data_IF_065718611452
#
_entry.id   IF_065718611452
#
_cell.length_a   1.000
_cell.length_b   1.000
_cell.length_c   1.000
_cell.angle_alpha   90.00
_cell.angle_beta   90.00
_cell.angle_gamma   90.00
#
_symmetry.space_group_name_H-M   'P 1'
#
loop_
_entity.id
_entity.type
_entity.pdbx_description
1 polymer ?
#
# COMPACT_ATOMS: atom_id res chain seq x y z
N UNK A 1 -8.66 11.28 -11.95
CA UNK A 1 -8.57 9.69 -12.44
C UNK A 1 -9.68 9.46 -13.43
N UNK A 2 -9.46 8.75 -14.16
CA UNK A 2 -10.53 8.32 -15.06
C UNK A 2 -11.49 7.83 -14.77
N UNK A 3 -12.58 7.22 -15.15
CA UNK A 3 -13.62 6.59 -14.27
C UNK A 3 -13.70 5.21 -14.89
N UNK A 4 -13.12 4.43 -14.61
CA UNK A 4 -13.98 2.67 -15.30
C UNK A 4 -15.22 2.56 -15.47
N UNK A 5 -15.63 2.72 -16.94
CA UNK A 5 -16.77 1.97 -17.10
C UNK A 5 -16.82 0.63 -18.04
N UNK A 6 -17.53 -0.19 -17.63
CA UNK A 6 -17.60 -1.80 -17.78
C UNK A 6 -18.67 -1.68 -19.12
N UNK A 7 -19.60 -0.81 -20.15
CA UNK A 7 -20.58 -0.66 -20.84
C UNK A 7 -19.96 -1.25 -22.46
N UNK A 8 -21.08 -1.80 -22.37
CA UNK A 8 -21.00 -2.79 -24.04
C UNK A 8 -21.60 -2.12 -24.71
N UNK A 9 -21.19 -1.53 -26.11
CA UNK A 9 -22.03 -0.78 -27.11
C UNK A 9 -22.14 -2.12 -28.11
N UNK A 10 -23.74 -2.29 -28.77
CA UNK A 10 -23.61 -3.30 -29.81
C UNK A 10 -23.86 -2.22 -31.26
N UNK A 11 -22.61 -3.03 -31.80
CA UNK A 11 -23.06 -2.61 -33.02
C UNK A 11 -23.88 -3.75 -34.41
N UNK A 12 -24.37 -3.25 -35.44
CA UNK A 12 -24.50 -1.39 -36.09
C UNK A 12 -25.43 -0.70 -34.63
N UNK A 13 -26.82 -1.19 -33.64
CA UNK A 13 -27.63 -0.19 -33.27
C UNK A 13 -27.10 0.65 -32.58
N UNK A 14 -25.86 0.75 -31.86
CA UNK A 14 -25.28 1.95 -30.92
C UNK A 14 -26.02 1.61 -29.68
N UNK A 15 -26.70 0.46 -29.25
CA UNK A 15 -27.41 0.01 -27.84
C UNK A 15 -26.08 -0.03 -26.88
N UNK A 16 -26.54 0.94 -25.40
CA UNK A 16 -25.23 0.15 -24.65
C UNK A 16 -25.88 -0.48 -23.73
N UNK A 17 -25.52 -1.78 -23.43
CA UNK A 17 -25.71 -2.57 -22.41
C UNK A 17 -25.06 -2.30 -21.14
N UNK A 18 -25.43 -1.80 -20.08
CA UNK A 18 -24.58 -1.89 -18.22
C UNK A 18 -25.04 -3.18 -17.60
N UNK A 19 -23.77 -3.80 -17.27
CA UNK A 19 -23.38 -5.20 -16.43
C UNK A 19 -24.46 -4.72 -15.15
N UNK A 20 -24.82 -5.79 -14.44
CA UNK A 20 -26.18 -5.92 -13.86
C UNK A 20 -24.58 -5.38 -12.04
N UNK A 21 -24.65 -4.56 -11.40
CA UNK A 21 -24.12 -4.70 -10.62
C UNK A 21 -24.25 -5.34 -9.57
N UNK A 22 -24.90 -6.45 -9.03
CA UNK A 22 -24.84 -7.17 -8.22
C UNK A 22 -24.50 -8.41 -8.86
N UNK A 23 -24.46 -8.52 -9.97
CA UNK A 23 -23.23 -9.78 -10.74
C UNK A 23 -21.89 -9.36 -11.06
N UNK A 24 -20.88 -7.98 -10.60
CA UNK A 24 -19.77 -8.09 -10.91
C UNK A 24 -19.06 -7.83 -9.73
N UNK A 25 -17.80 -8.33 -9.76
CA UNK A 25 -16.73 -8.21 -8.63
C UNK A 25 -16.30 -7.09 -7.96
N UNK A 26 -16.24 -6.67 -6.69
CA UNK A 26 -16.24 -5.19 -6.42
C UNK A 26 -14.90 -4.79 -7.14
N UNK A 27 -15.46 -3.05 -7.62
CA UNK A 27 -14.20 -2.82 -9.07
C UNK A 27 -12.95 -2.26 -7.81
N UNK A 28 -12.76 -2.66 -6.44
CA UNK A 28 -11.79 -1.75 -5.81
C UNK A 28 -10.49 -1.61 -6.33
N UNK A 29 -10.21 -3.34 -6.59
CA UNK A 29 -8.52 -3.28 -7.07
C UNK A 29 -8.44 -2.49 -8.52
N UNK A 30 -9.63 -2.66 -9.47
CA UNK A 30 -9.38 -2.03 -10.64
C UNK A 30 -9.10 -0.18 -10.79
N UNK A 31 -10.36 0.17 -9.67
CA UNK A 31 -10.18 1.57 -9.30
C UNK A 31 -8.55 2.20 -8.63
N UNK A 32 -8.68 1.31 -7.79
CA UNK A 32 -7.11 1.38 -7.37
C UNK A 32 -5.76 1.10 -8.39
N UNK A 33 -5.99 0.30 -9.57
CA UNK A 33 -5.07 0.74 -10.69
C UNK A 33 -4.95 1.81 -11.73
N UNK A 34 -6.31 1.93 -11.73
CA UNK A 34 -6.77 3.18 -12.20
C UNK A 34 -5.83 4.64 -11.76
N UNK A 35 -6.46 4.57 -10.38
CA UNK A 35 -6.01 5.58 -9.62
C UNK A 35 -4.52 5.73 -9.92
N UNK A 36 -3.35 4.15 -9.85
CA UNK A 36 -2.03 4.15 -9.75
C UNK A 36 -1.44 5.03 -11.36
N UNK A 37 -2.05 4.34 -12.46
CA UNK A 37 -2.18 4.89 -13.95
C UNK A 37 -2.01 6.11 -14.08
N UNK A 38 -3.16 6.77 -13.13
CA UNK A 38 -3.46 7.96 -13.65
C UNK A 38 -2.08 9.03 -13.06
N UNK A 39 -1.89 8.62 -11.74
CA UNK A 39 -0.45 9.32 -11.00
C UNK A 39 0.63 8.95 -11.36
N UNK A 40 0.60 7.58 -11.94
CA UNK A 40 2.03 7.49 -12.92
C UNK A 40 1.84 8.34 -14.09
N UNK A 41 1.22 8.50 -14.91
CA UNK A 41 1.09 9.73 -16.02
C UNK A 41 1.23 10.83 -15.70
N UNK A 42 1.72 11.30 -14.52
CA UNK A 42 1.98 12.61 -14.70
C UNK A 42 3.01 13.19 -14.99
N UNK A 43 3.12 13.69 -15.80
CA UNK A 43 4.57 14.82 -16.25
C UNK A 43 5.37 15.44 -15.43
N UNK A 44 4.92 15.67 -14.06
CA UNK A 44 5.37 16.91 -13.42
C UNK A 44 6.58 16.72 -12.74
N UNK A 45 7.76 17.20 -13.10
CA UNK A 45 8.75 17.70 -12.43
C UNK A 45 8.50 16.95 -10.56
N UNK A 46 9.13 16.12 -10.02
CA UNK A 46 8.83 16.07 -8.36
C UNK A 46 8.78 17.41 -7.44
N UNK A 47 9.86 18.55 -7.99
CA UNK A 47 10.16 19.64 -7.69
C UNK A 47 9.00 20.70 -7.54
N UNK A 48 8.45 20.70 -8.41
CA UNK A 48 7.28 20.98 -8.70
C UNK A 48 6.07 21.04 -7.88
N UNK A 49 6.17 19.51 -7.49
CA UNK A 49 4.84 18.88 -6.63
C UNK A 49 4.73 19.54 -4.89
N UNK A 50 4.02 20.22 -4.90
CA UNK A 50 3.72 20.52 -3.29
C UNK A 50 2.63 19.58 -2.47
N UNK A 51 2.61 19.44 -1.16
CA UNK A 51 1.16 19.00 -0.75
C UNK A 51 0.30 19.58 -0.28
N UNK A 52 0.60 20.47 -1.48
CA UNK A 52 -1.19 21.49 -1.31
C UNK A 52 -1.97 21.16 -2.16
N UNK A 53 -1.26 20.40 -3.62
CA UNK A 53 -1.46 19.32 -4.63
C UNK A 53 -2.09 18.49 -4.46
N UNK A 54 -1.91 17.11 -3.30
CA UNK A 54 -2.19 16.43 -2.67
C UNK A 54 -2.89 16.55 -1.86
N UNK A 55 -3.59 17.92 -1.31
CA UNK A 55 -5.04 18.40 -0.62
C UNK A 55 -6.05 18.64 -1.68
N UNK A 56 -5.90 19.40 -2.42
CA UNK A 56 -6.35 19.74 -3.88
C UNK A 56 -7.15 18.28 -4.54
N UNK A 57 -6.45 17.39 -4.61
CA UNK A 57 -6.65 15.86 -5.38
C UNK A 57 -7.65 15.14 -4.41
N UNK A 58 -7.70 15.39 -3.42
CA UNK A 58 -8.45 14.99 -2.37
C UNK A 58 -10.22 14.97 -2.16
N UNK A 59 -10.74 13.86 -2.67
CA UNK A 59 -12.12 13.93 -2.66
C UNK A 59 -12.93 13.92 -1.10
N UNK A 60 -13.98 14.25 -1.42
CA UNK A 60 -14.80 14.46 0.03
C UNK A 60 -14.94 12.85 0.57
N UNK A 61 -15.26 11.90 -0.28
CA UNK A 61 -14.82 11.19 0.59
C UNK A 61 -13.75 10.14 0.16
N UNK A 62 -12.66 9.55 0.81
CA UNK A 62 -11.97 8.41 0.15
C UNK A 62 -12.15 7.28 -0.27
N UNK A 63 -11.94 6.95 -1.47
CA UNK A 63 -12.16 5.71 -2.20
C UNK A 63 -11.21 5.41 -3.06
N UNK A 64 -10.72 3.96 -3.67
CA UNK A 64 -10.55 3.09 -4.28
C UNK A 64 -9.01 4.00 -5.00
N UNK A 65 -10.03 4.79 -5.62
CA UNK A 65 -9.00 5.29 -6.92
C UNK A 65 -7.91 6.62 -6.40
N UNK A 66 -8.68 6.83 -5.15
CA UNK A 66 -7.77 8.20 -4.32
C UNK A 66 -6.17 6.96 -3.71
N UNK A 67 -6.98 6.05 -2.77
CA UNK A 67 -6.06 5.42 -2.31
C UNK A 67 -5.17 4.83 -3.46
N UNK A 68 -5.45 4.46 -4.55
CA UNK A 68 -4.06 4.30 -5.86
C UNK A 68 -3.45 5.25 -6.69
N UNK A 69 -4.13 6.32 -6.63
CA UNK A 69 -3.24 7.85 -6.87
C UNK A 69 -2.29 8.14 -5.93
N UNK A 70 -2.79 7.59 -4.67
CA UNK A 70 -1.53 8.14 -3.55
C UNK A 70 -0.50 7.19 -3.45
N UNK A 71 -0.71 6.12 -3.98
CA UNK A 71 0.74 5.03 -4.31
C UNK A 71 1.50 5.56 -5.47
N UNK A 72 0.35 6.02 -6.66
CA UNK A 72 1.83 6.16 -8.46
C UNK A 72 2.04 7.71 -8.15
N UNK A 73 1.95 8.61 -6.98
CA UNK A 73 2.36 9.52 -6.22
C UNK A 73 3.65 9.81 -5.63
N UNK A 74 3.71 8.44 -4.65
CA UNK A 74 4.81 7.85 -4.27
C UNK A 74 6.29 6.97 -4.99
N UNK A 75 5.71 6.54 -6.23
CA UNK A 75 6.75 5.75 -6.98
C UNK A 75 7.07 6.90 -7.85
N UNK A 76 6.11 7.96 -8.10
CA UNK A 76 6.90 9.38 -8.79
C UNK A 76 7.22 10.37 -7.77
N UNK A 77 7.94 9.89 -6.85
CA UNK A 77 8.78 10.51 -5.66
C UNK A 77 7.62 11.99 -4.94
N UNK A 78 7.00 11.90 -5.58
CA UNK A 78 5.78 12.96 -5.54
C UNK A 78 5.27 13.43 -4.12
N UNK A 79 5.22 12.63 -3.33
CA UNK A 79 4.94 12.31 -1.95
C UNK A 79 6.05 12.90 -0.67
N UNK A 80 7.30 13.31 -1.09
CA UNK A 80 8.33 13.85 -0.10
C UNK A 80 8.09 15.05 0.33
N UNK A 81 6.99 15.74 0.06
CA UNK A 81 6.14 17.05 0.25
C UNK A 81 5.30 16.63 1.42
N UNK A 82 5.15 15.65 1.27
CA UNK A 82 3.57 15.30 2.44
C UNK A 82 4.20 15.55 4.04
N UNK A 83 3.11 16.37 4.77
CA UNK A 83 3.12 16.66 5.81
C UNK A 83 2.75 15.50 6.35
N UNK A 84 2.87 15.13 8.11
CA UNK A 84 2.81 13.92 8.94
C UNK A 84 1.05 14.20 9.20
N UNK A 85 0.50 15.08 9.42
CA UNK A 85 -0.93 15.82 9.33
C UNK A 85 -1.79 15.10 8.62
N UNK A 86 -1.49 15.20 7.36
CA UNK A 86 -2.43 14.90 5.75
C UNK A 86 -2.36 13.15 6.01
N UNK A 87 -0.69 12.56 6.12
CA UNK A 87 -0.72 11.05 6.67
C UNK A 87 -1.50 10.56 7.48
N UNK A 88 -1.65 11.64 8.59
CA UNK A 88 -2.50 10.81 9.85
C UNK A 88 -3.72 10.71 9.29
N UNK A 89 -4.49 11.85 8.61
CA UNK A 89 -5.83 11.80 7.89
C UNK A 89 -5.96 10.71 7.08
N UNK A 90 -5.30 10.60 6.21
CA UNK A 90 -5.07 9.42 4.97
C UNK A 90 -5.38 7.82 6.16
N UNK A 91 -4.43 7.64 7.28
CA UNK A 91 -4.51 6.25 7.69
C UNK A 91 -6.00 5.90 8.83
N UNK A 92 -6.30 7.45 9.53
CA UNK A 92 -7.04 7.40 9.92
C UNK A 92 -9.14 7.02 9.66
N UNK A 93 -9.26 6.98 8.17
CA UNK A 93 -9.95 6.28 7.39
C UNK A 93 -9.69 4.88 7.63
N UNK A 94 -10.95 4.35 7.78
CA UNK A 94 -10.88 3.31 7.81
C UNK A 94 -11.14 2.17 6.77
N UNK A 95 -10.63 2.76 5.40
CA UNK A 95 -10.31 2.41 4.42
C UNK A 95 -9.18 1.79 3.94
N UNK A 96 -9.36 0.51 4.13
CA UNK A 96 -7.62 -0.51 3.93
C UNK A 96 -7.27 -0.22 2.44
N UNK A 97 -7.79 0.33 1.48
CA UNK A 97 -7.11 0.34 0.19
C UNK A 97 -5.78 1.63 0.54
N UNK A 98 -6.43 2.86 1.10
CA UNK A 98 -6.19 4.21 1.35
C UNK A 98 -4.41 3.88 2.45
N UNK A 99 -5.12 2.90 3.28
CA UNK A 99 -3.76 2.71 3.53
C UNK A 99 -2.28 1.66 3.41
N UNK A 100 -2.74 0.92 2.26
CA UNK A 100 -1.51 -0.12 1.39
C UNK A 100 -1.15 1.21 0.75
N UNK A 101 -2.49 2.36 -0.39
CA UNK A 101 -1.84 3.07 -1.26
C UNK A 101 -0.66 3.94 -0.32
N UNK A 102 -1.02 4.52 0.67
CA UNK A 102 -0.28 5.20 1.78
C UNK A 102 0.85 4.33 2.17
N UNK A 103 1.12 3.20 3.24
CA UNK A 103 2.24 2.59 3.54
C UNK A 103 2.80 2.40 2.39
N UNK A 104 2.73 1.72 0.97
CA UNK A 104 3.50 1.46 -0.29
C UNK A 104 4.49 2.74 -1.43
N UNK A 105 3.48 3.94 -1.24
CA UNK A 105 3.54 5.02 -1.64
C UNK A 105 4.61 5.86 -0.87
N UNK A 106 4.46 6.00 0.77
CA UNK A 106 5.78 6.73 1.21
C UNK A 106 7.00 5.84 0.95
N UNK A 107 6.39 4.42 1.53
CA UNK A 107 8.32 4.04 1.40
C UNK A 107 9.00 3.41 0.16
N UNK A 108 8.00 3.47 -1.34
CA UNK A 108 8.96 4.01 -2.64
C UNK A 108 9.24 5.36 -2.55
N UNK A 109 8.87 6.43 -1.94
CA UNK A 109 9.36 7.47 -1.86
C UNK A 109 10.29 7.93 -1.24
N UNK A 110 10.83 7.20 -0.09
CA UNK A 110 11.62 6.47 0.93
C UNK A 110 12.34 5.68 0.54
N UNK A 111 12.54 5.26 -0.42
CA UNK A 111 13.22 4.03 -0.63
C UNK A 111 15.06 3.76 -0.27
N UNK A 112 15.40 2.90 0.28
CA UNK A 112 16.34 2.43 0.76
C UNK A 112 16.67 3.52 1.92
N UNK A 113 16.62 4.46 2.93
CA UNK A 113 16.78 5.90 3.51
C UNK A 113 16.90 4.86 4.64
N UNK A 114 15.88 4.23 5.09
CA UNK A 114 15.54 3.79 6.62
C UNK A 114 14.71 4.86 7.50
N UNK A 115 14.17 5.55 6.78
CA UNK A 115 13.17 6.82 7.50
C UNK A 115 12.48 6.67 8.68
N UNK A 116 13.09 7.14 9.67
CA UNK A 116 12.23 6.17 11.27
C UNK A 116 11.06 6.89 11.38
N UNK A 117 10.70 7.87 11.01
CA UNK A 117 8.98 8.55 10.32
C UNK A 117 8.53 7.83 10.11
N UNK A 118 8.95 7.38 8.75
CA UNK A 118 7.75 6.11 8.07
C UNK A 118 8.34 4.69 8.37
N UNK A 119 8.86 4.49 9.09
CA UNK A 119 9.32 3.09 9.35
C UNK A 119 8.12 3.19 10.99
N UNK A 120 7.93 4.38 11.78
CA UNK A 120 6.92 4.44 12.42
C UNK A 120 5.57 4.02 12.13
N UNK A 121 5.61 4.97 10.77
CA UNK A 121 3.88 4.69 10.44
C UNK A 121 4.01 3.28 9.75
N UNK A 122 4.82 2.19 9.79
CA UNK A 122 4.30 1.01 8.81
C UNK A 122 4.31 0.50 10.10
N UNK A 123 5.49 0.33 11.73
CA UNK A 123 5.22 -0.17 12.57
C UNK A 123 3.44 -0.34 12.86
N UNK A 124 2.91 0.66 13.26
CA UNK A 124 1.93 0.82 13.23
C UNK A 124 0.86 -0.67 12.68
N UNK A 125 1.02 -0.54 11.80
CA UNK A 125 0.46 -1.40 10.39
C UNK A 125 0.14 -2.65 10.81
N UNK A 126 1.82 -3.04 11.15
CA UNK A 126 2.27 -4.51 11.34
C UNK A 126 2.40 -4.82 12.35
N UNK A 127 1.18 -5.02 13.61
CA UNK A 127 1.56 -5.71 14.80
C UNK A 127 2.31 -6.90 15.45
N UNK A 128 3.29 -7.42 14.47
CA UNK A 128 4.47 -8.49 14.35
C UNK A 128 6.03 -7.84 14.45
N UNK A 129 5.44 -6.31 14.25
CA UNK A 129 6.86 -5.31 14.66
C UNK A 129 6.84 -4.83 16.16
N UNK A 130 5.31 -4.95 16.73
CA UNK A 130 5.64 -4.10 18.16
C UNK A 130 6.45 -5.01 19.24
N UNK A 131 6.85 -4.25 20.04
CA UNK A 131 7.43 -4.71 21.28
C UNK A 131 6.22 -5.54 21.76
N UNK A 132 6.89 -6.95 22.53
CA UNK A 132 5.83 -8.07 23.23
C UNK A 132 4.64 -7.47 24.04
N UNK A 133 4.73 -6.28 24.20
CA UNK A 133 3.45 -5.71 25.22
C UNK A 133 2.41 -5.26 24.62
N UNK A 134 2.02 -5.12 22.99
CA UNK A 134 1.45 -4.23 22.46
C UNK A 134 -0.65 -4.64 22.13
N UNK A 135 -1.19 -4.15 22.51
CA UNK A 135 -2.72 -4.32 22.46
C UNK A 135 -3.08 -5.34 21.16
N UNK A 136 -3.76 -6.61 20.94
CA UNK A 136 -3.96 -6.75 19.87
C UNK A 136 -4.97 -6.27 18.84
N UNK A 137 -4.13 -5.38 18.32
CA UNK A 137 -4.57 -4.62 16.84
C UNK A 137 -5.21 -5.70 16.26
N UNK A 138 -6.69 -5.88 15.39
CA UNK A 138 -7.14 -6.92 14.66
C UNK A 138 -6.50 -5.49 13.18
N UNK A 139 -5.85 -5.73 12.66
CA UNK A 139 -5.11 -4.89 11.61
C UNK A 139 -5.62 -6.33 10.33
N UNK A 140 -5.85 -5.98 9.02
CA UNK A 140 -6.23 -6.29 7.89
C UNK A 140 -4.73 -6.84 7.78
N UNK A 141 -5.26 -8.65 7.31
CA UNK A 141 -4.09 -9.27 6.48
C UNK A 141 -3.53 -8.26 5.48
N UNK A 142 -3.91 -8.00 4.61
CA UNK A 142 -3.34 -7.21 3.16
C UNK A 142 -2.53 -5.73 3.50
N UNK A 143 -3.16 -4.93 4.60
CA UNK A 143 -2.27 -4.29 5.06
C UNK A 143 -0.98 -4.60 5.76
N UNK A 144 -1.32 -5.83 6.46
CA UNK A 144 0.19 -6.45 7.02
C UNK A 144 0.95 -6.79 5.74
N UNK A 145 0.45 -7.21 5.08
CA UNK A 145 1.64 -7.88 3.51
C UNK A 145 1.83 -6.11 3.22
N UNK A 146 1.14 -5.95 2.88
CA UNK A 146 2.00 -4.03 2.50
C UNK A 146 2.71 -3.52 3.16
N UNK A 147 2.29 -3.72 4.41
CA UNK A 147 3.59 -3.43 5.52
C UNK A 147 4.96 -3.80 5.09
N UNK A 148 5.05 -5.08 5.47
CA UNK A 148 5.98 -5.85 5.05
C UNK A 148 6.97 -5.79 4.08
N UNK A 149 6.14 -5.21 2.49
CA UNK A 149 6.75 -4.96 1.66
C UNK A 149 6.80 -3.43 2.00
N UNK A 150 5.99 -2.73 2.01
CA UNK A 150 6.81 -0.93 2.73
C UNK A 150 8.06 -1.26 3.64
N UNK A 151 8.05 -1.80 4.40
CA UNK A 151 9.97 -1.91 5.31
C UNK A 151 10.90 -2.45 4.52
N UNK A 152 10.07 -3.27 3.62
CA UNK A 152 11.35 -3.95 2.78
C UNK A 152 12.07 -2.85 1.46
N UNK A 153 11.07 -2.23 1.23
CA UNK A 153 11.26 -1.12 0.16
C UNK A 153 12.27 0.24 1.50
N UNK A 154 11.62 0.50 2.35
CA UNK A 154 12.26 1.92 3.07
C UNK A 154 13.46 1.03 3.53
N UNK A 155 13.82 0.07 4.18
CA UNK A 155 15.16 -0.87 3.90
C UNK A 155 16.03 -1.54 3.23
N UNK A 156 15.64 -0.93 2.08
CA UNK A 156 16.89 -1.43 1.05
C UNK A 156 18.00 -1.65 0.66
N UNK A 157 18.48 -2.81 0.84
CA UNK A 157 19.96 -3.14 1.24
C UNK A 157 20.57 -2.32 2.33
N UNK A 158 19.77 -1.73 2.90
CA UNK A 158 20.47 -1.29 4.33
C UNK A 158 20.90 -2.79 5.55
N UNK A 159 20.17 -3.93 4.67
CA UNK A 159 21.05 -4.97 6.41
C UNK A 159 20.54 -4.44 7.53
N UNK A 160 19.53 -3.95 7.61
CA UNK A 160 19.23 -3.45 9.10
C UNK A 160 18.36 -4.92 9.70
N UNK A 161 19.23 -5.62 10.88
CA UNK A 161 19.08 -6.45 11.79
C UNK A 161 17.70 -6.90 12.30
N UNK A 162 17.32 -5.83 12.97
CA UNK A 162 16.50 -6.00 13.86
C UNK A 162 14.63 -6.11 12.84
N UNK A 163 14.54 -5.44 11.78
CA UNK A 163 13.83 -4.94 10.86
C UNK A 163 13.94 -6.62 10.18
N UNK A 164 14.93 -7.22 9.56
CA UNK A 164 15.24 -8.33 8.79
C UNK A 164 14.52 -9.63 9.70
N UNK A 165 15.07 -9.54 11.05
CA UNK A 165 14.99 -10.64 12.02
C UNK A 165 13.28 -10.33 12.49
N UNK A 166 12.60 -9.79 12.42
CA UNK A 166 11.33 -9.64 12.83
C UNK A 166 10.21 -10.31 11.48
N UNK A 167 11.23 -9.75 10.47
CA UNK A 167 10.34 -10.40 9.29
C UNK A 167 10.34 -11.78 9.48
N UNK A 168 11.50 -12.56 9.44
CA UNK A 168 12.12 -13.53 9.33
C UNK A 168 11.44 -14.77 10.39
N UNK A 169 11.08 -14.13 11.48
CA UNK A 169 10.52 -14.71 12.25
C UNK A 169 8.99 -14.59 12.19
N UNK A 170 8.29 -13.99 11.34
CA UNK A 170 6.95 -13.84 10.54
C UNK A 170 6.98 -14.95 9.77
N UNK A 171 7.99 -14.56 8.70
CA UNK A 171 8.09 -15.93 7.75
C UNK A 171 8.41 -17.34 8.35
N UNK A 172 8.73 -17.77 9.98
CA UNK A 172 8.77 -18.88 10.07
C UNK A 172 7.82 -18.97 11.02
N UNK A 173 6.99 -18.32 11.14
CA UNK A 173 5.80 -18.71 12.27
C UNK A 173 4.73 -19.04 10.75
N UNK A 174 4.69 -19.57 9.73
CA UNK A 174 4.24 -19.83 8.84
C UNK A 174 3.31 -21.00 9.03
N UNK A 175 3.60 -22.26 9.72
CA UNK A 175 3.10 -23.12 10.78
C UNK A 175 1.66 -22.50 11.42
N UNK A 176 2.27 -21.66 12.54
CA UNK A 176 0.66 -21.36 13.08
C UNK A 176 -0.22 -20.38 12.94
N UNK A 177 0.18 -19.39 11.65
CA UNK A 177 -0.86 -18.75 11.14
C UNK A 177 -1.95 -19.44 10.03
N UNK A 178 -1.52 -20.39 9.96
CA UNK A 178 -1.99 -21.82 9.16
C UNK A 178 -3.56 -21.91 9.84
N UNK A 179 -3.63 -21.96 11.24
CA UNK A 179 -4.60 -22.49 11.92
C UNK A 179 -5.67 -21.18 12.38
N UNK A 180 -5.18 -20.24 12.98
CA UNK A 180 -5.73 -19.19 13.21
C UNK A 180 -7.05 -18.16 12.62
N UNK A 181 -6.46 -17.93 11.26
CA UNK A 181 -6.86 -16.88 10.43
C UNK A 181 -7.63 -16.76 9.19
N UNK A 182 -8.71 -16.29 9.04
CA UNK A 182 -9.54 -16.68 7.53
C UNK A 182 -8.23 -17.27 6.24
N UNK A 183 -8.78 -18.16 5.37
CA UNK A 183 -7.73 -18.48 4.56
C UNK A 183 -6.98 -17.33 3.41
N UNK A 184 -8.06 -16.63 3.13
CA UNK A 184 -7.65 -15.61 2.21
C UNK A 184 -6.90 -14.67 1.52
N UNK A 185 -5.64 -14.55 2.28
CA UNK A 185 -4.49 -13.95 2.25
C UNK A 185 -3.07 -14.21 3.16
N UNK A 186 -3.01 -15.26 3.02
CA UNK A 186 -2.29 -15.84 4.33
C UNK A 186 -1.07 -16.29 3.28
N UNK A 187 -0.84 -16.64 2.14
CA UNK A 187 0.12 -16.72 1.15
C UNK A 187 1.16 -15.56 1.08
N UNK A 188 0.09 -14.49 0.50
CA UNK A 188 0.19 -13.07 0.47
C UNK A 188 1.05 -12.61 1.63
N UNK A 189 0.57 -12.80 2.84
CA UNK A 189 1.57 -12.38 4.10
C UNK A 189 2.71 -13.06 4.32
N UNK A 190 2.94 -14.43 3.93
CA UNK A 190 3.89 -14.98 4.36
C UNK A 190 5.23 -14.66 2.81
N UNK A 191 4.67 -14.65 1.34
CA UNK A 191 5.24 -14.16 1.01
C UNK A 191 5.63 -12.69 1.03
N UNK A 192 4.77 -11.96 1.38
CA UNK A 192 5.36 -10.09 1.53
C UNK A 192 6.60 -9.84 3.07
N UNK A 193 6.29 -11.35 3.17
CA UNK A 193 7.41 -11.17 4.88
C UNK A 193 8.56 -11.71 4.17
N UNK A 194 8.63 -13.02 3.71
CA UNK A 194 10.17 -13.53 2.93
C UNK A 194 10.72 -12.33 1.72
N UNK A 195 9.50 -11.69 1.02
CA UNK A 195 10.57 -10.86 -0.04
C UNK A 195 11.07 -9.54 0.74
N UNK A 196 9.60 -8.78 1.53
CA UNK A 196 10.30 -7.87 2.81
C UNK A 196 11.82 -8.04 3.21
N UNK A 197 11.71 -9.45 3.62
CA UNK A 197 13.54 -10.00 4.30
C UNK A 197 14.23 -9.53 3.30
N UNK A 198 14.07 -10.33 2.30
CA UNK A 198 15.06 -10.46 0.75
C UNK A 198 15.45 -9.02 0.55
N UNK A 199 14.73 -8.48 -0.11
CA UNK A 199 14.94 -6.77 -0.11
C UNK A 199 16.02 -5.79 1.15
N UNK A 200 15.35 -6.10 2.29
CA UNK A 200 16.41 -5.53 3.43
C UNK A 200 18.01 -6.25 3.16
N UNK A 201 18.18 -7.07 3.07
CA UNK A 201 19.73 -8.16 3.01
C UNK A 201 19.98 -8.06 1.73
N UNK A 202 19.69 -7.24 1.02
CA UNK A 202 19.80 -7.70 -0.63
C UNK A 202 21.39 -7.28 -0.62
N UNK A 203 22.27 -7.96 -1.65
CA UNK A 203 23.50 -7.74 -1.72
C UNK A 203 24.66 -7.65 -0.50
N UNK A 204 24.18 -8.37 1.01
CA UNK A 204 24.93 -8.70 1.87
C UNK A 204 24.86 -10.19 2.03
N UNK A 205 24.73 -10.85 1.28
CA UNK A 205 25.51 -12.33 1.18
C UNK A 205 27.04 -12.80 1.16
N UNK A 206 27.26 -13.50 1.93
CA UNK A 206 28.88 -14.44 1.75
C UNK A 206 28.76 -14.82 0.20
#
# INVERSE_FOLDING_TARGET
VPMIKLDVQLLPTNFIIQPDPVKIEPLSWPRFHAGVAAALSLSMDPRDFDSSQISLGQPDKLDDRHAGYLLGLGLNQHLKSINRVQIFRYLESKHYMTSIGVLLGLSSTFIGTGDPRVSSIIAAHVPAMHPTESIQLQVNLLIQSAGFMGFGILHFGTGNRRISDGMLREFGKTWRVLTDTPDNCRESYTLCAGLGYGLVILGKGS
#
